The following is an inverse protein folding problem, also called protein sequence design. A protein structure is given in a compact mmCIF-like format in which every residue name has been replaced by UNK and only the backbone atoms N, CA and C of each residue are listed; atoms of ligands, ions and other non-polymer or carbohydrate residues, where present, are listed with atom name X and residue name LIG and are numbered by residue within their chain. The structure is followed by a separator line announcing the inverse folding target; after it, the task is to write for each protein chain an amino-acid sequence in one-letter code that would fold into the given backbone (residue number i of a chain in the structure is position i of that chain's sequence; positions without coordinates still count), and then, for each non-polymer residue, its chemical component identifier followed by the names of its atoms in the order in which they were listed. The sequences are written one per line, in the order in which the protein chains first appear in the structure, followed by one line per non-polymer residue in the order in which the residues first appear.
data_IF_974296619784
#
_entry.id   IF_974296619784
#
_cell.length_a   1.000
_cell.length_b   1.000
_cell.length_c   1.000
_cell.angle_alpha   90.00
_cell.angle_beta   90.00
_cell.angle_gamma   90.00
#
_symmetry.space_group_name_H-M   'P 1'
#
loop_
_entity.id
_entity.type
_entity.pdbx_description
1 polymer ?
#
# COMPACT_ATOMS: atom_id res chain seq x y z
N UNK A 1 14.58 18.64 5.02
CA UNK A 1 15.21 18.10 3.93
C UNK A 1 16.72 18.27 4.39
N UNK A 2 16.99 19.16 5.34
CA UNK A 2 19.00 19.61 5.71
C UNK A 2 19.40 18.66 6.30
N UNK A 3 18.60 17.33 6.42
CA UNK A 3 19.45 16.66 7.70
C UNK A 3 19.93 15.21 7.34
N UNK A 4 19.94 15.36 5.80
CA UNK A 4 20.69 13.56 4.89
C UNK A 4 21.54 14.01 4.13
N UNK A 5 22.25 15.28 4.32
CA UNK A 5 23.31 16.13 3.29
C UNK A 5 24.57 15.96 3.89
N UNK A 6 24.85 14.94 5.24
CA UNK A 6 25.88 14.78 5.53
C UNK A 6 25.95 13.37 6.00
N UNK A 7 25.53 12.49 5.63
CA UNK A 7 25.04 11.22 6.26
C UNK A 7 26.82 10.56 5.49
N UNK A 8 27.51 9.83 6.57
CA UNK A 8 28.97 9.06 6.43
C UNK A 8 28.42 7.53 5.41
N UNK A 9 29.02 6.93 4.62
CA UNK A 9 28.82 6.08 3.42
C UNK A 9 28.85 4.44 4.65
N UNK A 10 29.33 4.77 6.20
CA UNK A 10 28.81 3.53 7.12
C UNK A 10 27.66 4.02 7.42
N UNK A 11 26.99 5.72 7.76
CA UNK A 11 25.66 5.51 8.22
C UNK A 11 24.91 5.23 7.42
N UNK A 12 24.85 5.28 5.80
CA UNK A 12 23.76 5.03 4.88
C UNK A 12 23.67 3.46 5.04
N UNK A 13 24.96 2.33 5.07
CA UNK A 13 24.58 1.22 4.84
C UNK A 13 24.24 0.81 5.88
N UNK A 14 24.29 1.60 7.47
CA UNK A 14 23.28 1.06 8.77
C UNK A 14 22.12 1.29 8.07
N UNK A 15 21.61 2.64 7.91
CA UNK A 15 20.29 3.15 7.48
C UNK A 15 19.54 2.09 6.59
N UNK A 16 20.27 1.97 5.41
CA UNK A 16 19.66 0.04 4.48
C UNK A 16 19.77 -0.50 5.16
N UNK A 17 20.04 -0.96 6.02
CA UNK A 17 19.94 -2.08 6.95
C UNK A 17 19.02 -2.29 7.86
N UNK A 18 18.78 -0.83 8.80
CA UNK A 18 17.43 -0.47 9.42
C UNK A 18 16.37 -0.43 8.71
N UNK A 19 16.05 0.01 7.89
CA UNK A 19 15.06 -0.03 6.93
C UNK A 19 14.20 -0.99 6.81
N UNK A 20 14.51 -1.93 6.34
CA UNK A 20 13.41 -3.10 6.37
C UNK A 20 12.96 -3.26 8.13
N UNK A 21 13.61 -3.44 8.61
CA UNK A 21 13.26 -3.22 10.64
C UNK A 21 12.69 -2.58 10.89
N UNK A 22 12.36 -1.09 10.14
CA UNK A 22 11.59 0.09 10.28
C UNK A 22 10.39 0.02 9.75
N UNK A 23 10.10 -0.71 8.73
CA UNK A 23 8.98 -1.12 7.90
C UNK A 23 8.88 -1.79 8.92
N UNK A 24 9.26 -3.11 8.72
CA UNK A 24 8.62 -4.42 9.18
C UNK A 24 7.83 -4.07 10.92
N UNK A 25 8.38 -3.12 11.55
CA UNK A 25 7.98 -2.80 13.36
C UNK A 25 6.41 -1.75 12.12
N UNK A 26 6.82 -0.86 11.44
CA UNK A 26 5.14 0.14 11.12
C UNK A 26 4.62 -0.62 10.42
N UNK A 27 4.53 -1.77 9.62
CA UNK A 27 3.42 -3.32 9.17
C UNK A 27 2.75 -3.56 10.69
N UNK A 28 3.72 -3.98 11.85
CA UNK A 28 3.39 -4.27 12.97
C UNK A 28 2.73 -3.55 13.88
N UNK A 29 2.95 -2.29 13.86
CA UNK A 29 2.10 -1.04 14.71
C UNK A 29 1.15 -1.07 13.83
N UNK A 30 0.68 -0.70 12.31
CA UNK A 30 -0.41 -1.03 11.88
C UNK A 30 -1.09 -1.81 12.12
N UNK A 31 -0.48 -3.19 12.01
CA UNK A 31 -1.83 -4.09 12.28
C UNK A 31 -2.21 -4.27 13.59
N UNK A 32 -1.37 -3.80 14.81
CA UNK A 32 -1.90 -3.48 16.27
C UNK A 32 -2.79 -2.60 16.68
N UNK A 33 -3.00 -1.29 15.85
CA UNK A 33 -3.58 -0.12 15.58
C UNK A 33 -5.23 -0.49 14.97
N UNK A 34 -4.89 -1.49 13.58
CA UNK A 34 -6.34 -1.84 12.90
C UNK A 34 -6.87 -2.74 13.80
N UNK A 35 -6.08 -3.67 14.38
CA UNK A 35 -6.84 -4.59 15.64
C UNK A 35 -7.41 -3.82 17.22
N UNK A 36 -6.88 -3.09 17.47
CA UNK A 36 -7.22 -1.99 18.44
C UNK A 36 -8.52 -1.43 18.37
N UNK A 37 -8.42 -0.72 16.88
CA UNK A 37 -9.90 -0.13 16.62
C UNK A 37 -10.80 -1.20 16.03
N UNK A 38 -10.70 -2.41 15.53
CA UNK A 38 -11.98 -3.20 15.39
C UNK A 38 -12.58 -4.00 16.62
N UNK A 39 -11.64 -4.21 17.72
CA UNK A 39 -11.93 -4.35 18.69
C UNK A 39 -12.82 -3.06 19.36
N UNK A 40 -12.53 -1.98 19.81
CA UNK A 40 -13.50 -0.78 20.25
C UNK A 40 -14.91 -0.69 19.30
N UNK A 41 -14.52 -0.73 18.30
CA UNK A 41 -16.08 -0.90 17.32
C UNK A 41 -16.85 -1.83 17.29
N UNK A 42 -15.98 -3.11 17.44
CA UNK A 42 -16.90 -4.06 17.77
C UNK A 42 -17.40 -4.36 19.10
N UNK A 43 -16.95 -3.94 20.42
CA UNK A 43 -17.34 -3.78 21.41
C UNK A 43 -18.83 -2.42 21.46
N UNK A 44 -18.21 -1.61 20.79
CA UNK A 44 -19.83 -0.69 20.31
C UNK A 44 -20.69 -1.12 19.52
N UNK A 45 -20.37 -1.94 18.80
CA UNK A 45 -21.56 -2.53 18.43
C UNK A 45 -22.27 -3.83 19.10
N UNK A 46 -21.75 -4.40 19.46
CA UNK A 46 -22.34 -5.57 20.64
C UNK A 46 -23.19 -5.02 21.48
N UNK A 47 -22.59 -3.70 22.32
CA UNK A 47 -23.47 -3.33 23.14
C UNK A 47 -24.34 -2.21 23.20
N UNK A 48 -24.71 -2.03 21.97
CA UNK A 48 -25.65 -1.17 20.90
C UNK A 48 -26.54 -2.26 20.88
N UNK A 49 -26.66 -3.51 20.33
CA UNK A 49 -27.57 -4.58 20.16
C UNK A 49 -27.81 -5.20 21.49
N UNK A 50 -27.33 -5.20 22.16
CA UNK A 50 -27.29 -5.64 23.70
C UNK A 50 -28.80 -4.76 23.51
N UNK A 51 -28.41 -3.39 24.30
CA UNK A 51 -28.99 -2.16 24.41
C UNK A 51 -30.73 -2.64 23.31
N UNK A 52 -30.46 -3.02 22.29
CA UNK A 52 -31.92 -2.71 21.27
C UNK A 52 -32.96 -4.10 21.90
N UNK A 53 -32.01 -5.10 22.21
CA UNK A 53 -32.77 -6.22 22.33
C UNK A 53 -33.53 -6.08 23.85
N UNK A 54 -32.62 -5.60 24.84
CA UNK A 54 -33.22 -5.11 26.18
C UNK A 54 -34.38 -4.19 25.94
N UNK A 55 -34.09 -3.35 25.26
CA UNK A 55 -35.56 -2.09 25.11
C UNK A 55 -36.72 -2.74 24.00
N UNK A 56 -36.24 -4.29 23.27
CA UNK A 56 -37.64 -4.66 22.53
C UNK A 56 -38.31 -5.42 23.64
N UNK A 57 -36.98 -6.75 24.43
CA UNK A 57 -38.11 -7.39 25.91
C UNK A 57 -38.68 -6.43 26.34
N UNK A 58 -38.14 -5.20 27.22
CA UNK A 58 -38.88 -4.55 28.01
C UNK A 58 -40.25 -4.11 27.06
N UNK A 59 -40.44 -3.73 25.72
CA UNK A 59 -41.58 -3.34 25.48
C UNK A 59 -42.56 -3.95 25.59
N UNK A 60 -42.56 -5.61 24.82
CA UNK A 60 -42.68 -6.94 25.01
C UNK A 60 -43.87 -6.80 26.26
N UNK A 61 -42.45 -7.04 27.59
CA UNK A 61 -43.16 -7.08 28.69
C UNK A 61 -44.58 -5.98 29.50
N UNK A 62 -43.93 -4.68 29.19
CA UNK A 62 -44.63 -3.88 29.37
C UNK A 62 -46.16 -4.16 29.11
N UNK A 63 -46.16 -4.28 27.39
CA UNK A 63 -47.58 -4.96 26.94
C UNK A 63 -48.43 -6.48 27.53
N UNK A 64 -47.49 -7.09 27.69
CA UNK A 64 -47.84 -7.92 28.26
C UNK A 64 -48.81 -7.73 29.63
N UNK A 65 -47.93 -7.07 30.58
CA UNK A 65 -48.12 -6.25 32.36
C UNK A 65 -49.47 -5.10 31.85
N UNK A 66 -50.00 -4.97 30.89
CA UNK A 66 -50.55 -3.60 30.37
C UNK A 66 -49.85 -2.68 31.07
N UNK A 67 -48.75 -2.03 30.97
CA UNK A 67 -48.25 -0.93 31.71
C UNK A 67 -47.70 -0.39 30.81
N UNK A 68 -48.52 1.32 31.05
CA UNK A 68 -47.68 2.25 30.07
C UNK A 68 -46.16 2.48 29.76
N UNK A 69 -45.60 1.99 28.30
CA UNK A 69 -44.78 2.43 28.05
C UNK A 69 -44.25 3.60 27.37
N UNK A 70 -43.09 4.35 27.97
CA UNK A 70 -42.76 5.64 27.41
C UNK A 70 -41.94 5.21 26.35
N UNK A 71 -42.71 5.84 25.44
CA UNK A 71 -41.65 5.14 23.78
C UNK A 71 -39.87 6.14 23.69
N UNK A 72 -39.24 5.56 23.70
CA UNK A 72 -37.85 6.23 23.62
C UNK A 72 -37.32 6.15 22.40
N UNK A 73 -36.43 7.01 21.69
CA UNK A 73 -36.14 7.26 20.40
C UNK A 73 -34.71 6.72 20.17
N UNK A 74 -34.97 5.46 18.85
CA UNK A 74 -33.86 4.95 19.13
C UNK A 74 -32.69 5.71 18.64
N UNK A 75 -31.37 5.72 18.78
CA UNK A 75 -30.15 6.36 18.46
C UNK A 75 -29.92 5.92 16.85
N UNK A 76 -30.28 7.11 16.09
CA UNK A 76 -29.37 6.76 14.45
C UNK A 76 -28.19 6.47 14.25
N UNK A 77 -27.75 7.18 14.97
CA UNK A 77 -26.22 7.11 14.80
C UNK A 77 -25.40 5.90 16.06
N UNK A 78 -24.70 5.24 15.55
CA UNK A 78 -23.75 4.26 16.54
C UNK A 78 -22.79 4.99 16.96
N UNK A 79 -22.98 6.12 18.06
CA UNK A 79 -21.98 6.91 18.24
C UNK A 79 -22.00 6.99 19.94
N UNK A 80 -21.62 8.18 20.55
CA UNK A 80 -21.26 8.27 22.27
C UNK A 80 -23.57 8.39 22.73
N UNK A 81 -24.07 8.39 21.62
CA UNK A 81 -25.66 8.01 21.96
C UNK A 81 -26.07 7.16 22.34
N UNK A 82 -25.10 6.12 22.64
CA UNK A 82 -25.48 4.64 22.79
C UNK A 82 -25.39 4.69 24.20
N UNK A 83 -24.35 5.56 24.63
CA UNK A 83 -24.95 5.89 26.39
C UNK A 83 -25.56 6.59 26.61
N UNK A 84 -26.19 7.38 26.40
CA UNK A 84 -27.63 8.12 26.60
C UNK A 84 -28.94 6.65 26.51
N UNK A 85 -29.22 6.28 25.08
CA UNK A 85 -29.77 5.30 25.49
C UNK A 85 -29.88 4.20 26.60
N UNK A 86 -28.73 3.49 26.49
CA UNK A 86 -28.31 2.67 27.69
C UNK A 86 -29.09 2.91 28.99
N UNK A 87 -28.86 4.78 29.54
CA UNK A 87 -29.40 5.46 30.45
C UNK A 87 -31.23 5.16 30.28
N UNK A 88 -31.57 5.70 29.29
CA UNK A 88 -33.14 5.34 29.04
C UNK A 88 -33.62 3.84 29.47
N UNK A 89 -32.87 3.13 28.93
CA UNK A 89 -33.15 1.37 28.99
C UNK A 89 -32.80 1.34 30.66
N UNK A 90 -31.83 1.62 31.21
CA UNK A 90 -31.88 1.42 32.65
C UNK A 90 -33.22 1.76 33.47
N UNK A 91 -33.68 2.85 33.27
CA UNK A 91 -34.60 4.01 33.54
C UNK A 91 -36.30 3.17 33.16
N UNK A 92 -36.56 2.71 32.01
CA UNK A 92 -37.84 1.81 31.88
C UNK A 92 -37.21 0.39 32.92
N UNK A 93 -36.08 0.00 32.78
CA UNK A 93 -36.11 -1.14 34.02
C UNK A 93 -36.41 -1.07 35.48
N UNK A 94 -35.67 0.45 35.92
CA UNK A 94 -36.62 0.92 37.29
C UNK A 94 -37.85 1.03 37.55
N UNK A 95 -38.55 1.92 36.10
CA UNK A 95 -40.02 2.32 36.38
C UNK A 95 -40.52 0.48 36.35
N UNK A 96 -40.24 -0.32 35.27
CA UNK A 96 -40.92 -1.62 35.39
C UNK A 96 -40.74 -2.48 36.43
N UNK A 97 -39.78 -2.39 37.21
CA UNK A 97 -39.20 -2.80 39.10
C UNK A 97 -40.32 -2.20 39.65
N UNK A 98 -40.77 -0.79 39.76
CA UNK A 98 -41.65 -0.46 40.78
C UNK A 98 -43.04 -0.54 40.47
N UNK A 99 -43.37 -1.12 39.21
CA UNK A 99 -44.41 -1.66 39.14
C UNK A 99 -44.80 -2.74 39.71
N UNK A 100 -44.12 -3.59 39.14
CA UNK A 100 -43.95 -5.25 39.30
C UNK A 100 -44.16 -5.20 41.13
N UNK A 101 -42.88 -4.32 41.67
CA UNK A 101 -43.17 -4.68 43.35
C UNK A 101 -44.43 -3.81 44.32
N UNK A 102 -45.04 -2.98 43.58
CA UNK A 102 -46.23 -2.55 43.87
C UNK A 102 -47.34 -3.65 43.95
N UNK A 103 -47.02 -4.95 42.70
CA UNK A 103 -47.71 -6.09 43.14
C UNK A 103 -47.76 -7.09 44.51
N UNK A 104 -47.31 -6.87 45.10
CA UNK A 104 -47.34 -7.60 46.41
C UNK A 104 -46.01 -8.90 46.95
N UNK A 105 -46.24 -9.28 47.79
CA UNK A 105 -44.67 -10.14 48.16
C UNK A 105 -44.80 -11.73 47.24
N UNK A 106 -43.56 -11.65 47.56
CA UNK A 106 -43.09 -13.03 46.61
C UNK A 106 -44.00 -14.27 46.34
N UNK A 107 -44.92 -14.69 45.57
CA UNK A 107 -45.12 -15.71 45.43
C UNK A 107 -44.44 -17.16 46.46
N UNK A 108 -45.06 -17.83 46.93
CA UNK A 108 -44.17 -19.58 47.40
C UNK A 108 -43.55 -20.05 46.71
N UNK A 109 -43.87 -20.17 45.09
CA UNK A 109 -43.11 -20.61 44.32
C UNK A 109 -41.40 -19.97 44.18
N UNK A 110 -41.71 -18.60 43.74
CA UNK A 110 -41.08 -17.35 43.81
C UNK A 110 -39.96 -17.73 45.20
N UNK A 111 -40.40 -17.79 46.33
CA UNK A 111 -39.64 -17.52 47.31
C UNK A 111 -38.75 -18.95 47.46
N UNK A 112 -39.50 -20.42 47.19
CA UNK A 112 -38.31 -21.90 46.83
C UNK A 112 -37.54 -21.80 45.77
N UNK A 113 -37.81 -20.78 44.75
CA UNK A 113 -36.74 -20.72 43.42
C UNK A 113 -35.43 -19.70 44.09
N UNK A 114 -35.75 -18.50 44.97
CA UNK A 114 -35.15 -17.94 45.30
C UNK A 114 -33.89 -18.23 46.61
N UNK A 115 -34.63 -19.76 47.15
CA UNK A 115 -33.87 -20.37 48.23
C UNK A 115 -33.03 -21.19 47.66
N UNK A 116 -33.60 -22.29 46.57
CA UNK A 116 -33.13 -22.95 45.34
C UNK A 116 -31.69 -22.20 44.76
N UNK A 117 -31.73 -21.10 44.25
CA UNK A 117 -30.75 -20.26 43.44
C UNK A 117 -29.88 -19.78 44.34
N UNK A 118 -30.35 -19.15 45.71
CA UNK A 118 -29.19 -19.08 46.97
C UNK A 118 -28.50 -19.63 47.79
N UNK A 119 -29.58 -21.22 47.53
CA UNK A 119 -28.52 -22.32 48.21
C UNK A 119 -27.13 -23.04 47.26
N UNK A 120 -27.05 -22.62 46.03
CA UNK A 120 -25.95 -22.97 45.02
C UNK A 120 -26.24 -24.19 44.39
N UNK A 121 -27.72 -24.32 44.32
CA UNK A 121 -28.06 -25.47 44.03
C UNK A 121 -28.34 -25.70 41.93
N UNK A 122 -27.33 -26.27 41.52
CA UNK A 122 -26.61 -25.94 40.07
C UNK A 122 -27.42 -26.31 39.40
N UNK A 123 -29.11 -25.81 38.80
CA UNK A 123 -29.16 -26.43 37.64
C UNK A 123 -28.06 -26.41 36.25
N UNK A 124 -27.83 -27.69 35.73
CA UNK A 124 -26.99 -27.51 34.18
C UNK A 124 -25.91 -26.77 34.64
N UNK A 125 -24.76 -26.95 35.03
CA UNK A 125 -23.62 -26.56 34.31
C UNK A 125 -23.67 -25.52 32.95
N UNK A 126 -23.59 -24.67 33.03
CA UNK A 126 -23.36 -23.72 31.80
C UNK A 126 -22.57 -24.17 30.28
N UNK A 127 -21.41 -24.77 30.88
CA UNK A 127 -20.57 -25.91 29.72
C UNK A 127 -21.61 -27.32 29.04
N UNK A 128 -22.15 -28.02 30.40
CA UNK A 128 -23.16 -28.48 29.73
C UNK A 128 -24.34 -28.09 28.87
N UNK A 129 -25.10 -27.19 29.20
CA UNK A 129 -26.28 -26.40 28.33
C UNK A 129 -25.92 -26.12 27.26
N UNK A 130 -24.18 -25.72 26.94
CA UNK A 130 -23.32 -25.23 25.78
C UNK A 130 -23.56 -25.86 24.55
N UNK A 131 -23.01 -27.02 24.93
CA UNK A 131 -22.97 -28.35 24.08
C UNK A 131 -24.03 -28.85 23.15
N UNK A 132 -24.92 -28.54 23.50
CA UNK A 132 -26.79 -29.33 23.15
C UNK A 132 -27.36 -27.83 21.95
N UNK A 133 -26.23 -26.09 22.21
CA UNK A 133 -26.57 -25.68 21.20
C UNK A 133 -25.81 -25.75 19.44
N UNK A 134 -26.61 -25.94 18.66
CA UNK A 134 -26.38 -25.81 17.33
C UNK A 134 -25.08 -24.61 16.57
N UNK A 135 -24.19 -25.75 16.43
CA UNK A 135 -23.17 -24.74 16.23
C UNK A 135 -23.09 -24.07 14.69
N UNK A 136 -24.49 -24.67 14.02
CA UNK A 136 -24.67 -23.34 12.80
C UNK A 136 -25.12 -21.94 13.07
N UNK A 137 -24.53 -21.43 12.50
CA UNK A 137 -24.82 -19.60 13.02
C UNK A 137 -26.30 -19.79 12.10
N UNK A 138 -27.08 -19.40 12.77
CA UNK A 138 -29.07 -19.08 12.61
C UNK A 138 -28.77 -18.07 11.34
N UNK A 139 -29.52 -17.98 10.55
CA UNK A 139 -29.28 -17.06 9.13
C UNK A 139 -29.33 -15.34 9.74
N UNK A 140 -29.98 -15.10 11.38
CA UNK A 140 -29.95 -13.85 11.95
C UNK A 140 -28.90 -13.32 12.37
N UNK A 141 -27.85 -14.75 13.18
CA UNK A 141 -26.59 -14.58 13.37
C UNK A 141 -25.89 -13.72 12.54
N UNK A 142 -25.90 -14.28 10.65
CA UNK A 142 -25.42 -14.14 9.68
C UNK A 142 -24.83 -12.84 9.27
N UNK A 143 -26.86 -12.48 8.85
CA UNK A 143 -26.87 -10.99 8.90
C UNK A 143 -26.33 -10.22 10.02
N UNK A 144 -26.58 -10.55 11.49
CA UNK A 144 -25.82 -9.76 12.36
C UNK A 144 -24.05 -9.37 11.82
N UNK A 145 -23.42 -10.59 11.66
CA UNK A 145 -22.15 -10.26 10.99
C UNK A 145 -22.04 -9.89 10.32
N UNK A 146 -22.25 -9.79 9.11
CA UNK A 146 -22.49 -8.96 7.91
C UNK A 146 -22.45 -7.09 8.04
N UNK A 147 -23.55 -6.77 9.35
CA UNK A 147 -23.95 -5.78 9.53
C UNK A 147 -22.58 -5.37 10.63
N UNK A 148 -22.25 -6.33 11.35
CA UNK A 148 -21.05 -5.74 11.96
C UNK A 148 -19.69 -5.37 11.28
N UNK A 149 -19.76 -6.24 10.31
CA UNK A 149 -18.29 -6.09 9.73
C UNK A 149 -18.77 -4.49 8.71
N UNK A 150 -19.95 -4.57 8.31
CA UNK A 150 -20.26 -3.01 7.54
C UNK A 150 -19.77 -1.74 9.01
N UNK A 151 -19.89 -2.19 9.74
CA UNK A 151 -19.80 -0.96 10.85
C UNK A 151 -18.45 -0.86 10.74
N UNK A 152 -17.30 -1.87 11.05
CA UNK A 152 -15.98 -2.37 11.35
C UNK A 152 -15.39 -1.68 10.42
N UNK A 153 -15.58 -1.65 9.38
CA UNK A 153 -15.25 -1.05 7.99
C UNK A 153 -15.50 0.60 7.59
N UNK A 154 -16.30 1.08 8.61
CA UNK A 154 -16.77 2.72 8.06
C UNK A 154 -17.56 2.95 7.18
N UNK A 155 -18.15 2.05 6.54
CA UNK A 155 -19.13 2.50 6.32
C UNK A 155 -20.51 2.85 6.21
N UNK A 156 -21.12 3.78 5.77
CA UNK A 156 -21.98 4.75 6.30
C UNK A 156 -22.80 4.29 7.43
N UNK A 157 -23.11 4.85 8.36
CA UNK A 157 -23.99 4.52 8.98
C UNK A 157 -25.96 4.37 8.88
N UNK A 158 -25.62 5.29 7.92
CA UNK A 158 -27.58 5.64 6.89
C UNK A 158 -27.23 4.20 6.50
N UNK A 159 -26.82 3.75 5.49
CA UNK A 159 -27.00 2.61 4.79
C UNK A 159 -26.92 1.60 5.78
N UNK A 160 -26.36 1.23 6.83
CA UNK A 160 -26.28 0.05 7.75
C UNK A 160 -27.61 0.17 8.70
N UNK A 161 -28.24 1.49 8.68
CA UNK A 161 -29.69 1.80 9.55
C UNK A 161 -30.92 0.95 8.17
N UNK A 162 -30.59 1.34 6.70
CA UNK A 162 -31.41 0.89 5.27
C UNK A 162 -31.38 -0.46 6.19
N UNK A 163 -30.55 -0.98 5.90
CA UNK A 163 -30.47 -2.45 5.98
C UNK A 163 -31.37 -3.27 7.71
N UNK A 164 -31.13 -2.65 8.45
CA UNK A 164 -31.95 -2.84 10.17
C UNK A 164 -33.51 -2.14 9.83
N UNK A 165 -33.88 -1.71 9.32
CA UNK A 165 -35.23 -1.22 8.45
C UNK A 165 -35.54 -1.89 7.85
N UNK A 166 -35.03 -2.89 6.80
CA UNK A 166 -35.63 -3.63 5.86
C UNK A 166 -35.71 -4.97 6.97
N UNK A 167 -35.12 -5.47 7.49
CA UNK A 167 -35.12 -6.86 8.57
C UNK A 167 -36.35 -6.63 9.59
N UNK A 168 -36.26 -5.66 9.99
CA UNK A 168 -37.20 -4.97 10.92
C UNK A 168 -38.73 -5.08 10.36
N UNK A 169 -39.03 -5.06 9.16
CA UNK A 169 -40.07 -5.36 8.52
C UNK A 169 -40.28 -6.26 8.16
N UNK A 170 -39.39 -7.55 8.03
CA UNK A 170 -39.82 -8.76 7.77
C UNK A 170 -40.42 -9.58 8.71
N UNK A 171 -41.51 -9.78 8.54
CA UNK A 171 -42.48 -10.79 9.76
C UNK A 171 -42.47 -12.34 9.93
N UNK A 172 -41.60 -12.58 10.93
CA UNK A 172 -40.95 -14.31 11.27
C UNK A 172 -41.81 -15.29 11.06
N UNK A 173 -43.58 -14.62 10.81
CA UNK A 173 -44.45 -16.01 10.60
C UNK A 173 -44.85 -16.09 9.18
N UNK A 174 -44.31 -15.25 8.56
CA UNK A 174 -44.09 -15.08 6.75
C UNK A 174 -43.62 -16.83 6.56
N UNK A 175 -44.33 -17.50 5.60
CA UNK A 175 -43.44 -18.48 4.75
C UNK A 175 -42.50 -18.35 4.01
N UNK A 176 -42.36 -16.71 3.73
CA UNK A 176 -40.98 -16.03 2.95
C UNK A 176 -40.13 -15.85 3.80
N UNK A 177 -40.51 -15.61 5.20
CA UNK A 177 -39.04 -15.37 5.38
C UNK A 177 -37.83 -15.45 5.89
N UNK A 178 -37.79 -17.00 5.33
CA UNK A 178 -36.34 -17.54 5.32
C UNK A 178 -35.40 -16.76 3.96
N UNK A 179 -36.23 -16.90 2.89
CA UNK A 179 -35.68 -16.74 1.58
C UNK A 179 -36.05 -15.07 1.33
N UNK A 180 -36.37 -13.87 2.13
CA UNK A 180 -36.05 -12.71 1.89
C UNK A 180 -35.17 -12.41 3.01
N UNK A 181 -35.06 -13.52 4.43
CA UNK A 181 -33.52 -12.49 4.88
C UNK A 181 -32.31 -13.02 4.50
N UNK A 182 -32.18 -14.16 3.78
CA UNK A 182 -31.12 -14.51 2.93
C UNK A 182 -31.22 -13.64 1.49
N UNK A 183 -32.04 -13.00 0.93
CA UNK A 183 -31.64 -11.52 0.16
C UNK A 183 -31.15 -11.00 0.45
N UNK A 184 -31.51 -10.19 1.82
CA UNK A 184 -30.88 -9.15 2.62
C UNK A 184 -29.74 -9.27 2.80
N UNK A 185 -28.93 -10.51 3.22
CA UNK A 185 -27.68 -11.22 3.88
C UNK A 185 -26.99 -10.96 2.30
N UNK A 186 -27.31 -11.37 1.28
CA UNK A 186 -27.05 -11.77 -0.28
C UNK A 186 -26.68 -9.67 -0.56
N UNK A 187 -27.68 -9.38 -0.22
CA UNK A 187 -27.61 -7.36 -0.58
C UNK A 187 -26.82 -6.64 0.19
N UNK A 188 -26.34 -7.48 1.53
CA UNK A 188 -25.74 -6.81 2.85
C UNK A 188 -24.05 -6.74 2.38
N UNK A 189 -24.18 -8.37 1.82
CA UNK A 189 -22.63 -9.15 1.55
C UNK A 189 -21.97 -8.42 0.59
N UNK A 190 -22.99 -8.61 -0.81
CA UNK A 190 -22.35 -7.49 -2.31
C UNK A 190 -22.64 -6.22 -2.31
N UNK A 191 -22.94 -5.75 -1.46
CA UNK A 191 -22.38 -4.12 -0.98
C UNK A 191 -21.51 -4.23 -0.42
N UNK A 192 -21.28 -4.72 1.04
CA UNK A 192 -19.60 -5.08 1.85
C UNK A 192 -18.71 -4.83 1.05
N UNK A 193 -18.85 -6.31 -0.03
CA UNK A 193 -17.89 -6.18 -1.32
C UNK A 193 -17.21 -5.42 -2.17
N UNK A 194 -18.30 -4.78 -2.32
CA UNK A 194 -18.07 -3.18 -3.45
C UNK A 194 -17.63 -2.23 -2.67
N UNK A 195 -17.34 -1.74 -1.50
CA UNK A 195 -17.13 -1.09 -0.55
C UNK A 195 -15.69 -1.57 -0.58
N UNK A 196 -15.31 -2.80 0.03
CA UNK A 196 -14.50 -2.73 0.20
C UNK A 196 -12.96 -2.71 -0.99
N UNK A 197 -13.82 -3.31 -2.49
CA UNK A 197 -12.86 -3.08 -3.60
C UNK A 197 -12.50 -1.45 -3.68
N UNK A 198 -13.90 -0.90 -3.54
CA UNK A 198 -13.74 0.71 -3.81
C UNK A 198 -12.31 1.06 -2.72
N UNK A 199 -12.63 0.93 -1.78
CA UNK A 199 -11.42 1.72 -0.46
C UNK A 199 -10.10 1.06 -1.24
N UNK A 200 -9.97 -0.02 -1.59
CA UNK A 200 -8.67 -0.94 -1.92
C UNK A 200 -8.53 0.12 -3.41
N UNK A 201 -8.65 0.08 -4.52
CA UNK A 201 -8.98 0.62 -5.59
C UNK A 201 -8.19 2.91 -5.60
N UNK A 202 -8.86 3.42 -4.22
CA UNK A 202 -8.90 4.58 -3.69
C UNK A 202 -7.31 4.44 -3.11
N UNK A 203 -6.92 3.45 -2.41
CA UNK A 203 -5.54 3.42 -2.02
C UNK A 203 -4.71 3.45 -2.73
N UNK A 204 -4.77 2.38 -3.43
CA UNK A 204 -3.56 2.28 -4.36
C UNK A 204 -3.47 3.49 -5.66
N UNK A 205 -4.77 4.60 -5.94
CA UNK A 205 -4.93 5.37 -6.98
C UNK A 205 -3.79 6.57 -5.88
N UNK A 206 -4.45 6.67 -4.27
CA UNK A 206 -3.49 7.53 -3.71
C UNK A 206 -2.38 7.07 -3.33
N UNK A 207 -1.76 6.07 -3.07
CA UNK A 207 -0.50 5.87 -3.07
C UNK A 207 0.55 5.84 -4.78
N UNK A 208 -0.04 5.80 -5.78
CA UNK A 208 0.28 5.94 -6.88
C UNK A 208 0.60 7.79 -7.32
N UNK A 209 -0.63 8.87 -6.89
CA UNK A 209 -0.52 9.92 -6.99
C UNK A 209 0.47 10.50 -5.90
N UNK A 210 0.82 10.06 -4.67
CA UNK A 210 2.08 10.61 -3.45
C UNK A 210 3.16 10.04 -4.35
N UNK A 211 3.36 8.90 -4.92
CA UNK A 211 4.92 8.80 -6.15
C UNK A 211 4.77 9.36 -7.25
N UNK A 212 3.69 9.90 -7.44
CA UNK A 212 3.93 11.24 -8.60
C UNK A 212 4.76 12.52 -7.64
N UNK A 213 4.05 13.07 -6.90
CA UNK A 213 4.29 13.72 -6.40
C UNK A 213 5.34 14.02 -5.63
N UNK A 214 6.06 12.59 -5.14
CA UNK A 214 7.19 13.00 -4.75
C UNK A 214 8.72 13.11 -5.92
N UNK A 215 8.21 12.97 -6.83
CA UNK A 215 8.89 13.38 -8.45
C UNK A 215 8.93 14.74 -8.58
N UNK A 216 8.72 15.87 -7.42
CA UNK A 216 8.40 17.12 -7.81
C UNK A 216 8.22 17.61 -9.22
N UNK A 217 7.86 17.24 -9.70
CA UNK A 217 7.38 17.96 -11.20
C UNK A 217 5.39 17.90 -11.49
N UNK A 218 5.50 19.66 -12.28
CA UNK A 218 4.43 20.30 -11.53
C UNK A 218 2.98 19.13 -12.68
N UNK A 219 2.65 18.54 -12.84
CA UNK A 219 1.82 17.60 -13.15
C UNK A 219 0.22 17.90 -13.25
N UNK A 220 -0.56 18.96 -13.70
CA UNK A 220 -2.12 19.40 -13.96
C UNK A 220 -2.82 18.20 -13.88
N UNK A 221 -2.37 16.56 -14.28
CA UNK A 221 -3.20 15.99 -14.02
C UNK A 221 -3.82 15.06 -13.01
N UNK A 222 -2.71 15.38 -12.01
CA UNK A 222 -2.93 14.99 -10.81
C UNK A 222 -3.88 15.44 -9.67
N UNK A 223 -4.09 16.69 -9.94
CA UNK A 223 -5.62 17.41 -9.75
C UNK A 223 -6.89 16.58 -9.91
N UNK A 224 -6.65 16.17 -11.48
CA UNK A 224 -7.68 15.81 -11.93
C UNK A 224 -7.58 14.37 -11.51
N UNK A 225 -7.00 13.52 -11.07
CA UNK A 225 -7.11 11.83 -10.68
C UNK A 225 -7.62 11.77 -9.03
N UNK A 226 -6.51 13.11 -8.45
CA UNK A 226 -7.41 13.56 -7.09
C UNK A 226 -8.76 13.82 -6.83
N UNK A 227 -9.38 14.47 -7.62
CA UNK A 227 -10.92 14.55 -7.71
C UNK A 227 -11.68 13.48 -7.90
N UNK A 228 -11.17 12.20 -8.50
CA UNK A 228 -11.82 11.11 -8.80
C UNK A 228 -11.89 9.77 -6.88
N UNK A 229 -10.92 10.49 -5.97
CA UNK A 229 -11.03 9.99 -5.15
C UNK A 229 -12.29 10.07 -4.37
N UNK A 230 -12.98 11.36 -4.29
CA UNK A 230 -14.07 11.73 -3.79
C UNK A 230 -15.02 10.70 -4.64
N UNK A 231 -15.45 10.15 -5.94
CA UNK A 231 -16.49 9.35 -6.38
C UNK A 231 -16.33 8.04 -6.45
N UNK A 232 -17.50 7.63 -6.67
CA UNK A 232 -17.65 5.93 -6.38
C UNK A 232 -17.70 5.01 -7.34
N UNK A 233 -17.30 5.59 -9.09
CA UNK A 233 -16.95 4.83 -9.79
C UNK A 233 -15.69 4.26 -9.94
N UNK A 234 -15.46 2.98 -9.30
CA UNK A 234 -14.35 1.99 -9.72
C UNK A 234 -13.94 1.82 -10.88
N UNK A 235 -14.43 1.69 -11.72
CA UNK A 235 -13.75 1.46 -13.51
C UNK A 235 -13.08 2.79 -13.27
N UNK A 236 -13.55 3.94 -13.61
CA UNK A 236 -12.42 5.14 -13.32
C UNK A 236 -11.26 5.46 -12.48
N UNK A 237 -11.64 4.57 -11.51
CA UNK A 237 -10.36 4.81 -10.05
C UNK A 237 -9.14 3.96 -10.73
N UNK A 238 -9.45 2.52 -11.38
CA UNK A 238 -8.72 1.85 -11.97
C UNK A 238 -7.74 2.09 -12.79
N UNK A 239 -8.54 2.86 -14.24
CA UNK A 239 -8.18 3.36 -14.94
C UNK A 239 -7.15 4.32 -15.13
N UNK A 240 -7.22 5.49 -13.81
CA UNK A 240 -6.58 6.34 -13.76
C UNK A 240 -5.27 5.86 -12.51
N UNK A 241 -5.32 4.84 -11.94
CA UNK A 241 -4.47 3.98 -11.07
C UNK A 241 -3.67 3.98 -12.03
N UNK A 242 -3.61 2.78 -12.78
CA UNK A 242 -3.17 2.07 -14.01
C UNK A 242 -2.19 3.19 -14.83
N UNK A 243 -2.64 4.26 -15.32
CA UNK A 243 -1.81 5.70 -15.61
C UNK A 243 -0.88 6.28 -15.25
N UNK A 244 -1.65 6.44 -13.86
CA UNK A 244 -0.59 6.96 -12.47
C UNK A 244 0.92 6.30 -12.53
N UNK A 245 0.52 4.50 -12.77
CA UNK A 245 1.60 4.27 -12.02
C UNK A 245 2.54 4.19 -13.78
N UNK A 246 1.86 3.92 -14.69
CA UNK A 246 2.53 4.16 -15.83
C UNK A 246 3.10 5.38 -16.20
N UNK A 247 2.85 6.71 -15.63
CA UNK A 247 3.35 7.49 -15.50
C UNK A 247 5.01 7.98 -14.58
N UNK A 248 4.10 7.33 -14.05
CA UNK A 248 5.23 7.17 -12.75
C UNK A 248 6.87 6.75 -13.53
N UNK A 249 6.32 5.34 -13.68
CA UNK A 249 7.77 4.65 -14.27
C UNK A 249 8.40 4.77 -15.51
N UNK A 250 7.56 6.01 -16.34
CA UNK A 250 8.48 6.60 -17.33
C UNK A 250 9.19 7.80 -17.08
N UNK A 251 8.30 8.63 -16.32
CA UNK A 251 9.09 10.00 -15.78
C UNK A 251 10.33 9.88 -14.58
N UNK A 252 10.19 8.18 -13.58
CA UNK A 252 11.27 8.29 -12.74
C UNK A 252 12.32 7.17 -13.70
N UNK A 253 12.12 6.64 -14.62
CA UNK A 253 13.23 6.14 -15.56
C UNK A 253 14.09 7.03 -16.25
N UNK A 254 13.00 8.25 -16.89
CA UNK A 254 13.55 9.80 -17.55
C UNK A 254 14.86 10.54 -16.63
N UNK A 255 14.05 10.37 -14.93
CA UNK A 255 15.03 11.19 -14.15
C UNK A 255 15.82 10.38 -13.64
N UNK A 256 15.75 9.15 -13.32
CA UNK A 256 17.10 8.32 -13.48
C UNK A 256 18.29 8.33 -13.92
N UNK A 257 17.88 8.32 -15.49
CA UNK A 257 18.72 7.97 -16.29
C UNK A 257 19.31 9.48 -17.12
N UNK A 258 19.32 10.70 -16.44
CA UNK A 258 18.87 11.97 -16.28
C UNK A 258 20.42 12.48 -15.12
N UNK A 259 19.60 11.81 -13.88
CA UNK A 259 20.94 11.47 -13.09
C UNK A 259 22.30 11.05 -13.04
N UNK A 260 21.78 9.99 -13.51
CA UNK A 260 23.22 8.81 -13.79
C UNK A 260 24.27 9.73 -15.27
N UNK A 261 23.65 10.18 -16.13
CA UNK A 261 24.19 10.88 -17.13
C UNK A 261 25.27 12.02 -16.08
N UNK A 262 24.30 12.91 -15.48
CA UNK A 262 24.87 14.39 -15.13
C UNK A 262 26.29 13.60 -14.18
N UNK A 263 25.97 12.57 -13.36
CA UNK A 263 26.97 12.34 -12.24
C UNK A 263 28.17 11.75 -13.13
N UNK A 264 28.19 10.87 -14.69
CA UNK A 264 28.86 9.62 -15.25
C UNK A 264 30.23 11.43 -16.29
N UNK A 265 29.01 12.46 -16.42
CA UNK A 265 29.21 13.54 -17.26
C UNK A 265 30.43 14.08 -16.34
N UNK A 266 30.22 14.22 -14.93
CA UNK A 266 30.79 15.22 -13.86
C UNK A 266 32.57 14.10 -13.39
N UNK A 267 32.33 12.79 -13.57
CA UNK A 267 33.29 11.76 -12.91
C UNK A 267 34.18 11.86 -14.17
N UNK A 268 33.64 11.34 -15.47
CA UNK A 268 34.41 11.94 -16.73
C UNK A 268 35.28 13.17 -16.38
N UNK A 269 34.96 13.86 -16.70
CA UNK A 269 35.65 15.67 -16.72
C UNK A 269 36.20 15.67 -15.39
N UNK A 270 35.89 14.91 -14.64
CA UNK A 270 37.04 15.60 -13.44
C UNK A 270 38.35 14.30 -13.56
N UNK A 271 38.05 13.53 -14.31
CA UNK A 271 39.65 12.62 -14.38
C UNK A 271 39.85 12.85 -15.38
N UNK A 272 40.20 13.86 -16.22
CA UNK A 272 40.75 14.50 -17.38
C UNK A 272 40.44 14.47 -18.82
N UNK A 273 38.86 13.70 -18.83
CA UNK A 273 38.15 13.35 -20.49
C UNK A 273 37.22 14.38 -20.51
N UNK A 274 37.27 14.48 -21.78
CA UNK A 274 36.31 15.56 -22.59
C UNK A 274 35.43 14.47 -22.81
N UNK A 275 34.19 15.80 -22.73
CA UNK A 275 32.92 15.02 -22.77
C UNK A 275 32.02 16.48 -23.16
N UNK A 276 31.73 16.22 -24.31
CA UNK A 276 30.61 17.55 -24.86
C UNK A 276 28.94 16.88 -24.87
N UNK A 277 28.64 17.91 -25.09
CA UNK A 277 26.95 17.29 -24.40
C UNK A 277 26.86 17.03 -25.99
N UNK A 278 26.92 17.15 -27.05
CA UNK A 278 26.52 16.12 -28.29
C UNK A 278 27.24 14.50 -28.02
N UNK A 279 28.25 14.55 -27.47
CA UNK A 279 28.41 13.27 -27.13
C UNK A 279 27.82 12.38 -26.20
N UNK A 280 27.20 13.20 -24.84
CA UNK A 280 25.96 12.68 -24.21
C UNK A 280 24.80 12.09 -24.91
N UNK A 281 24.22 12.97 -25.89
CA UNK A 281 22.66 13.11 -26.29
C UNK A 281 23.02 11.30 -26.89
N UNK A 282 24.19 11.27 -27.90
CA UNK A 282 24.64 10.51 -28.64
C UNK A 282 24.77 9.17 -27.69
N UNK A 283 25.16 9.15 -26.80
CA UNK A 283 25.40 7.80 -25.82
C UNK A 283 24.01 7.02 -24.87
N UNK A 284 23.36 8.09 -25.08
CA UNK A 284 22.09 7.31 -24.42
C UNK A 284 21.55 7.24 -26.08
N UNK A 285 20.95 7.75 -27.30
CA UNK A 285 20.67 7.07 -28.39
C UNK A 285 21.15 6.20 -28.83
N UNK A 286 22.32 5.63 -29.00
CA UNK A 286 22.87 5.04 -29.78
C UNK A 286 23.99 3.73 -28.46
N UNK A 287 23.96 3.82 -27.68
CA UNK A 287 24.37 3.36 -26.31
C UNK A 287 26.08 2.86 -26.12
N UNK A 288 26.51 4.20 -26.95
CA UNK A 288 27.80 3.99 -27.53
C UNK A 288 28.55 5.28 -26.73
N UNK A 289 29.39 5.61 -26.12
CA UNK A 289 30.36 6.88 -26.01
C UNK A 289 31.58 6.53 -26.05
N UNK A 290 32.68 7.45 -26.87
CA UNK A 290 33.94 7.30 -26.95
C UNK A 290 34.52 8.64 -26.63
N UNK A 291 35.18 8.43 -25.17
CA UNK A 291 35.81 10.17 -25.15
C UNK A 291 37.46 9.72 -24.81
N UNK A 292 38.03 11.00 -24.74
CA UNK A 292 39.48 11.40 -24.69
C UNK A 292 39.81 11.90 -23.81
N UNK A 293 41.26 11.95 -23.06
CA UNK A 293 41.65 12.70 -22.02
C UNK A 293 42.88 14.60 -22.43
N UNK A 294 42.61 13.99 -23.89
CA UNK A 294 43.55 14.84 -24.54
C UNK A 294 42.87 14.66 -26.03
N UNK A 295 42.90 16.21 -26.98
CA UNK A 295 42.70 15.79 -28.37
C UNK A 295 43.62 15.00 -29.25
N UNK A 296 44.95 15.66 -28.52
CA UNK A 296 45.85 14.46 -29.41
C UNK A 296 46.26 13.12 -29.30
N UNK A 297 45.73 12.90 -28.32
CA UNK A 297 45.86 11.11 -27.25
C UNK A 297 45.38 10.44 -28.70
N UNK A 298 46.58 9.23 -28.73
CA UNK A 298 46.40 8.02 -29.54
C UNK A 298 45.54 6.49 -28.91
N UNK A 299 44.71 7.17 -28.12
CA UNK A 299 44.41 6.00 -26.84
C UNK A 299 42.60 7.18 -26.81
N UNK A 300 41.76 6.02 -26.24
CA UNK A 300 40.33 6.97 -25.90
C UNK A 300 40.28 5.37 -25.34
N UNK A 301 38.60 5.97 -24.08
CA UNK A 301 37.81 5.31 -23.51
C UNK A 301 36.32 4.91 -24.51
N UNK A 302 35.91 3.89 -24.38
CA UNK A 302 34.68 3.53 -25.31
C UNK A 302 34.15 2.68 -24.25
N UNK A 303 32.99 3.64 -23.69
CA UNK A 303 31.56 3.12 -22.73
C UNK A 303 30.84 2.32 -23.77
N UNK A 304 29.97 1.96 -23.47
CA UNK A 304 28.83 1.09 -23.76
C UNK A 304 27.80 0.73 -22.97
N UNK A 305 26.74 0.64 -22.95
CA UNK A 305 24.88 0.98 -22.34
C UNK A 305 24.03 0.97 -22.98
N UNK A 306 23.55 -0.18 -22.37
CA UNK A 306 21.62 -0.02 -23.01
C UNK A 306 21.28 1.79 -22.39
N UNK A 307 20.35 1.71 -23.01
CA UNK A 307 19.66 3.17 -22.96
C UNK A 307 19.36 3.84 -21.34
N UNK A 308 19.06 3.06 -20.75
CA UNK A 308 18.64 3.14 -19.27
C UNK A 308 19.90 3.48 -18.41
N UNK A 309 21.05 3.46 -18.97
CA UNK A 309 22.46 3.54 -18.13
C UNK A 309 22.60 2.56 -16.99
N UNK A 310 21.81 1.49 -16.73
CA UNK A 310 21.89 0.34 -16.01
C UNK A 310 23.39 -0.88 -15.96
N UNK A 311 23.73 -0.86 -16.42
CA UNK A 311 25.34 -1.56 -16.92
C UNK A 311 26.06 -1.10 -17.97
N UNK A 312 27.01 -0.78 -17.58
CA UNK A 312 28.35 -0.19 -18.30
C UNK A 312 29.20 -0.67 -18.55
N UNK A 313 29.39 -0.88 -20.20
CA UNK A 313 31.30 -1.96 -20.55
C UNK A 313 32.07 -1.01 -20.90
N UNK A 314 33.32 -0.92 -20.36
CA UNK A 314 34.24 0.29 -21.00
C UNK A 314 35.28 -0.42 -20.98
N UNK A 315 36.10 0.04 -22.15
CA UNK A 315 37.51 -0.27 -22.56
C UNK A 315 38.17 0.62 -22.90
N UNK A 316 39.33 -0.05 -23.30
CA UNK A 316 40.52 1.33 -24.00
C UNK A 316 40.51 1.05 -25.08
N UNK A 317 40.44 1.91 -25.96
CA UNK A 317 40.24 1.85 -27.35
C UNK A 317 41.56 2.79 -28.16
N UNK A 318 42.01 2.42 -29.18
CA UNK A 318 43.00 3.00 -29.97
C UNK A 318 42.36 3.83 -31.04
N UNK A 319 42.67 5.16 -31.61
CA UNK A 319 42.99 5.76 -33.19
C UNK A 319 43.28 4.75 -34.13
N UNK A 320 42.18 4.53 -35.02
CA UNK A 320 42.32 3.76 -36.30
C UNK A 320 43.44 4.12 -37.20
N UNK A 321 43.67 5.62 -37.53
CA UNK A 321 43.95 6.35 -38.27
C UNK A 321 45.86 6.52 -37.95
N UNK A 322 46.20 6.66 -36.67
CA UNK A 322 47.58 5.77 -36.25
C UNK A 322 47.76 4.49 -35.71
N UNK A 323 47.25 3.45 -36.32
CA UNK A 323 48.12 2.14 -35.44
C UNK A 323 49.30 1.87 -35.80
N UNK A 324 49.57 2.83 -36.82
CA UNK A 324 51.81 2.81 -36.79
C UNK A 324 52.33 3.52 -35.48
N UNK A 325 51.94 4.20 -35.04
CA UNK A 325 52.31 4.32 -33.31
C UNK A 325 52.24 4.06 -32.32
N UNK A 326 51.22 2.60 -32.13
CA UNK A 326 51.07 1.74 -31.23
C UNK A 326 52.34 0.88 -31.10
N UNK A 327 52.52 0.34 -29.65
CA UNK A 327 53.17 -1.07 -29.86
C UNK A 327 52.47 -2.00 -28.58
N UNK A 328 52.42 -3.29 -28.25
CA UNK A 328 51.75 -3.61 -27.23
C UNK A 328 51.95 -3.42 -26.20
N UNK A 329 53.31 -2.94 -26.12
CA UNK A 329 53.71 -2.39 -24.41
C UNK A 329 53.22 -1.41 -24.24
N UNK A 330 52.40 -0.13 -25.45
CA UNK A 330 51.86 0.84 -25.07
C UNK A 330 50.53 0.78 -24.61
N UNK A 331 50.08 -0.46 -25.21
CA UNK A 331 48.10 -0.74 -25.37
C UNK A 331 48.38 -0.85 -23.99
N UNK A 332 49.23 -1.89 -23.21
CA UNK A 332 49.27 -2.56 -21.76
C UNK A 332 49.36 -1.42 -20.73
N UNK A 333 50.27 -0.43 -21.12
CA UNK A 333 50.24 0.75 -20.07
C UNK A 333 49.37 1.53 -20.42
N UNK A 334 48.66 1.83 -21.37
CA UNK A 334 47.43 2.43 -20.83
C UNK A 334 46.08 2.02 -20.52
N UNK A 335 45.92 0.71 -20.59
CA UNK A 335 44.94 -0.36 -20.44
C UNK A 335 45.42 -0.07 -18.31
N UNK A 336 46.88 0.13 -17.65
CA UNK A 336 47.19 0.63 -16.76
C UNK A 336 46.74 1.66 -15.96
N UNK A 337 46.59 2.67 -17.10
CA UNK A 337 46.38 3.90 -16.84
C UNK A 337 45.01 4.10 -16.56
N UNK A 338 43.86 3.56 -17.34
CA UNK A 338 42.59 2.95 -17.11
C UNK A 338 42.38 2.84 -16.03
N UNK A 339 43.03 1.76 -15.54
CA UNK A 339 42.84 1.06 -13.79
C UNK A 339 42.62 1.90 -13.32
N UNK A 340 43.75 2.45 -13.23
CA UNK A 340 43.59 3.98 -12.21
C UNK A 340 42.89 5.03 -12.31
N UNK A 341 42.29 5.50 -13.38
CA UNK A 341 41.37 6.36 -13.77
C UNK A 341 40.15 5.59 -13.79
N UNK A 342 39.75 4.60 -13.70
CA UNK A 342 38.47 3.64 -13.14
C UNK A 342 38.17 3.92 -11.83
N UNK A 343 39.37 4.26 -11.09
CA UNK A 343 39.24 3.98 -9.47
C UNK A 343 38.99 5.45 -9.10
N UNK A 344 39.86 6.35 -9.66
CA UNK A 344 39.33 7.72 -9.72
C UNK A 344 37.76 8.04 -9.85
N UNK A 345 37.41 8.03 -10.82
CA UNK A 345 36.17 7.89 -11.43
C UNK A 345 34.89 7.26 -10.66
N UNK A 346 35.59 6.05 -9.97
CA UNK A 346 34.58 5.45 -9.06
C UNK A 346 34.16 6.31 -7.28
N UNK A 347 35.78 6.59 -7.49
CA UNK A 347 35.48 7.68 -5.81
C UNK A 347 35.25 8.57 -6.49
N UNK A 348 34.79 9.58 -6.97
CA UNK A 348 34.26 10.48 -7.13
C UNK A 348 32.64 9.95 -7.37
N UNK A 349 32.18 9.17 -7.96
CA UNK A 349 30.27 8.79 -8.30
C UNK A 349 30.77 8.48 -7.01
N UNK A 350 31.46 7.83 -5.70
CA UNK A 350 30.81 7.21 -4.39
C UNK A 350 31.06 8.49 -3.24
N UNK A 351 31.28 9.80 -3.90
CA UNK A 351 31.68 11.37 -3.52
C UNK A 351 29.84 11.35 -3.68
N UNK A 352 29.11 11.28 -4.46
CA UNK A 352 27.72 11.47 -5.21
C UNK A 352 26.83 10.44 -4.70
N UNK A 353 27.05 9.68 -3.78
CA UNK A 353 25.88 8.69 -3.13
C UNK A 353 25.70 7.36 -4.32
N UNK A 354 26.86 7.88 -5.17
CA UNK A 354 26.51 6.39 -6.72
C UNK A 354 27.60 5.65 -6.32
N UNK A 355 26.85 3.92 -6.43
CA UNK A 355 27.75 3.05 -6.72
C UNK A 355 27.93 2.47 -7.56
N UNK A 356 28.97 2.00 -7.74
CA UNK A 356 29.61 1.16 -9.10
C UNK A 356 29.67 -0.02 -8.81
N UNK A 357 29.53 -1.28 -9.09
CA UNK A 357 29.20 -2.73 -8.89
C UNK A 357 29.88 -3.07 -9.87
N UNK A 358 31.37 -3.31 -10.04
CA UNK A 358 32.03 -4.56 -10.92
C UNK A 358 31.30 -5.73 -10.79
N UNK A 359 30.54 -6.03 -12.33
CA UNK A 359 30.25 -7.71 -12.26
C UNK A 359 31.09 -8.33 -13.31
N UNK A 360 32.36 -7.68 -13.88
CA UNK A 360 33.44 -8.48 -14.65
C UNK A 360 34.72 -7.37 -15.08
N UNK A 361 35.75 -8.23 -14.48
CA UNK A 361 37.13 -7.41 -14.73
C UNK A 361 38.16 -8.22 -16.01
N UNK A 362 39.00 -7.69 -17.02
CA UNK A 362 39.49 -8.56 -17.24
C UNK A 362 41.43 -8.03 -17.51
N UNK A 363 42.47 -8.74 -16.85
CA UNK A 363 43.67 -8.70 -16.38
C UNK A 363 43.98 -7.84 -18.26
N UNK A 364 45.16 -6.71 -17.38
CA UNK A 364 45.68 -5.53 -18.56
C UNK A 364 46.17 -6.91 -19.39
N UNK A 365 46.14 -6.90 -21.05
CA UNK A 365 47.01 -6.93 -21.72
C UNK A 365 46.29 -8.27 -22.22
N UNK A 366 44.84 -9.01 -21.58
CA UNK A 366 44.49 -9.87 -22.25
C UNK A 366 43.38 -10.19 -23.42
N UNK A 367 42.78 -8.59 -23.42
CA UNK A 367 42.30 -8.02 -24.59
C UNK A 367 42.92 -7.53 -25.65
N UNK A 368 43.16 -7.63 -27.08
CA UNK A 368 43.73 -6.80 -28.11
C UNK A 368 43.01 -5.68 -27.90
N UNK A 369 43.04 -4.53 -27.95
CA UNK A 369 42.36 -2.87 -27.87
C UNK A 369 42.21 -3.05 -29.48
N UNK A 370 40.54 -2.50 -29.50
CA UNK A 370 39.91 -2.45 -30.11
C UNK A 370 40.40 -0.84 -31.02
N UNK A 371 40.23 -0.56 -32.37
CA UNK A 371 40.99 0.58 -33.26
C UNK A 371 39.82 1.39 -33.50
N UNK A 372 39.20 2.18 -33.63
CA UNK A 372 37.79 2.90 -33.52
C UNK A 372 38.96 4.60 -34.11
N UNK A 373 37.77 5.26 -34.79
CA UNK A 373 37.58 6.29 -35.29
C UNK A 373 37.61 7.72 -33.72
N UNK A 374 38.90 8.06 -33.87
CA UNK A 374 38.81 8.92 -32.38
C UNK A 374 39.06 10.41 -33.18
N UNK A 375 37.93 10.98 -33.48
CA UNK A 375 37.73 11.89 -34.19
C UNK A 375 36.59 12.81 -33.49
N UNK A 376 36.89 14.16 -33.09
CA UNK A 376 36.03 14.95 -32.23
C UNK A 376 34.42 15.14 -32.84
N UNK A 377 34.19 14.75 -33.97
CA UNK A 377 33.09 14.50 -34.40
C UNK A 377 32.40 12.78 -34.38
N UNK A 378 31.24 12.83 -33.80
CA UNK A 378 30.57 11.77 -33.60
C UNK A 378 30.25 11.02 -34.76
N UNK A 379 30.48 9.99 -35.60
CA UNK A 379 30.02 9.14 -36.88
C UNK A 379 29.27 8.10 -36.27
N UNK A 380 27.66 8.45 -36.62
CA UNK A 380 26.69 7.56 -36.40
C UNK A 380 26.26 5.85 -37.09
N UNK A 381 27.06 4.76 -36.52
CA UNK A 381 26.94 3.79 -37.25
C UNK A 381 26.00 3.13 -36.87
N UNK A 382 25.00 2.98 -37.76
CA UNK A 382 23.34 2.13 -37.54
C UNK A 382 24.27 0.95 -38.15
N UNK A 383 24.25 0.25 -37.08
CA UNK A 383 23.86 -1.67 -37.06
C UNK A 383 22.55 -1.68 -38.38
N UNK A 384 23.06 -2.03 -39.20
CA UNK A 384 21.82 -2.43 -40.54
C UNK A 384 21.23 -4.08 -39.96
N UNK A 385 20.49 -4.67 -39.27
CA UNK A 385 19.59 -5.65 -39.22
C UNK A 385 19.17 -6.00 -40.04
N UNK A 386 19.74 -6.60 -40.87
CA UNK A 386 19.21 -7.95 -42.13
C UNK A 386 18.50 -8.33 -41.31
N UNK A 387 17.44 -7.48 -42.05
CA UNK A 387 15.54 -8.71 -42.00
C UNK A 387 16.03 -9.86 -42.92
N UNK A 388 16.41 -10.89 -42.28
CA UNK A 388 16.03 -12.51 -43.35
C UNK A 388 14.21 -12.13 -44.32
N UNK A 389 14.19 -11.83 -45.18
CA UNK A 389 13.24 -12.42 -45.79
C UNK A 389 13.25 -13.86 -45.17
N UNK A 390 11.78 -14.47 -44.85
CA UNK A 390 11.75 -15.30 -44.79
C UNK A 390 10.08 -15.74 -45.49
N UNK A 391 10.22 -16.08 -47.40
CA UNK A 391 9.17 -16.95 -47.94
C UNK A 391 8.03 -17.17 -47.23
#
# INVERSE_FOLDING_TARGET
MAHYQAISADDYEKIEREIPNQIKYLEAEKTKLVKKVTKEKTSTWNHYRQLKSTHGELQKLFQEKNIPFEAIDEPKLITKDVVQFGQQIDALYDQLKVALHQQGSLTPEQKEIQERLSAGASLLSVEAWSKDIPKELNRQQKFEQTLKELYVDDVSQDKIQEFLQKANELNQSDAHYTMQLDSLILEAATFHKEQLELRTVKQELSEALQQLKGLNQELTVIIKWESLLTSDNTENIEEATKKAKQLYEQLSETIIVETRRAAIKKALTKAGYEVNDSMETAWVENGRLVVKKAENSLYGVEFMSPKNLSRIQARVVADEDRSQERSQSLDKHQEEIWCDDFTEIREILESEDLSIRIEKAHAIGTIPIKEVKLDNRFFRQSQSIKKKKTL
#
